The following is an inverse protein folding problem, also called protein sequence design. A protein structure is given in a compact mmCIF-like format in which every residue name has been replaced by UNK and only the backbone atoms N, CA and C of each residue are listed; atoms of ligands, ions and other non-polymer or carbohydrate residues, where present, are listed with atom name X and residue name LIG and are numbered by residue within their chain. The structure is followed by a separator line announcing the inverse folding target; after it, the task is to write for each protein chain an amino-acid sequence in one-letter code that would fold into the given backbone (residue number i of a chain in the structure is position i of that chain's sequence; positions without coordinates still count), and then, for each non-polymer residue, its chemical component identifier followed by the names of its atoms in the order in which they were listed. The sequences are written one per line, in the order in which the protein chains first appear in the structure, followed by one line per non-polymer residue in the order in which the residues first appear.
data_IF_237718361019
#
_entry.id   IF_237718361019
#
_cell.length_a   1.000
_cell.length_b   1.000
_cell.length_c   1.000
_cell.angle_alpha   90.00
_cell.angle_beta   90.00
_cell.angle_gamma   90.00
#
_symmetry.space_group_name_H-M   'P 1'
#
loop_
_entity.id
_entity.type
_entity.pdbx_description
1 polymer ?
#
# COMPACT_ATOMS: atom_id res chain seq x y z
N UNK A 1 -0.58 -10.37 8.16
CA UNK A 1 0.35 -10.03 6.60
C UNK A 1 1.93 -10.64 7.86
N UNK A 2 2.56 -11.11 7.05
CA UNK A 2 3.67 -11.49 7.58
C UNK A 2 5.01 -9.85 7.49
N UNK A 3 5.61 -10.32 8.98
CA UNK A 3 6.47 -8.57 8.65
C UNK A 3 7.87 -9.28 8.38
N UNK A 4 8.27 -8.07 7.57
CA UNK A 4 9.43 -8.05 6.96
C UNK A 4 10.59 -8.67 7.83
N UNK A 5 11.50 -9.47 7.50
CA UNK A 5 12.90 -9.63 8.71
C UNK A 5 13.74 -8.20 8.92
N UNK A 6 14.49 -8.17 9.76
CA UNK A 6 15.08 -6.94 10.12
C UNK A 6 16.15 -6.16 9.19
N UNK A 7 16.21 -5.07 9.36
CA UNK A 7 16.98 -4.65 8.36
C UNK A 7 18.79 -4.75 8.63
N UNK A 8 18.67 -4.84 9.64
CA UNK A 8 20.36 -5.33 10.29
C UNK A 8 20.42 -7.14 9.56
N UNK A 9 19.60 -7.74 9.89
CA UNK A 9 19.88 -9.12 9.42
C UNK A 9 20.21 -9.01 7.85
N UNK A 10 19.17 -8.18 6.68
CA UNK A 10 19.48 -7.52 5.57
C UNK A 10 20.91 -7.55 4.92
N UNK A 11 21.22 -6.07 5.62
CA UNK A 11 22.99 -5.55 5.64
C UNK A 11 23.46 -6.13 5.76
N UNK A 12 23.61 -7.58 6.72
CA UNK A 12 24.85 -8.36 7.25
C UNK A 12 25.20 -9.44 6.41
N UNK A 13 23.71 -9.82 5.58
CA UNK A 13 23.50 -10.46 4.60
C UNK A 13 23.74 -10.23 3.34
N UNK A 14 23.46 -8.64 2.85
CA UNK A 14 24.00 -8.23 2.19
C UNK A 14 25.24 -8.11 1.79
N UNK A 15 26.02 -7.73 2.61
CA UNK A 15 27.41 -7.37 3.01
C UNK A 15 27.97 -8.60 2.58
N UNK A 16 27.74 -9.79 2.93
CA UNK A 16 27.78 -10.80 2.70
C UNK A 16 28.49 -11.38 1.30
N UNK A 17 27.49 -11.12 0.89
CA UNK A 17 26.98 -11.43 -1.00
C UNK A 17 28.04 -10.75 -1.75
N UNK A 18 27.72 -9.20 -1.25
CA UNK A 18 28.88 -8.16 -2.06
C UNK A 18 30.32 -8.27 -2.01
N UNK A 19 30.70 -9.07 -0.53
CA UNK A 19 32.37 -9.36 0.12
C UNK A 19 32.68 -10.54 -0.91
N UNK A 20 31.68 -11.20 -1.77
CA UNK A 20 32.11 -12.42 -2.95
C UNK A 20 31.26 -13.76 -2.57
N UNK A 21 30.58 -13.43 -1.21
CA UNK A 21 30.08 -14.86 -0.69
C UNK A 21 29.24 -15.82 -2.07
N UNK A 22 28.83 -16.78 -2.03
CA UNK A 22 27.35 -17.41 -2.62
C UNK A 22 26.41 -17.49 -1.87
N UNK A 23 25.14 -16.96 -2.43
CA UNK A 23 23.93 -17.32 -2.08
C UNK A 23 23.06 -17.92 -0.41
N UNK A 24 23.98 -19.04 -1.44
CA UNK A 24 23.65 -20.41 -1.20
C UNK A 24 24.45 -20.66 0.35
N UNK A 25 25.85 -20.35 0.63
CA UNK A 25 26.69 -20.16 1.74
C UNK A 25 25.98 -18.87 2.62
N UNK A 26 26.04 -18.05 1.98
CA UNK A 26 24.94 -16.19 3.06
C UNK A 26 23.74 -17.19 3.44
N UNK A 27 23.00 -17.84 2.96
CA UNK A 27 21.57 -18.64 3.23
C UNK A 27 21.63 -19.60 4.40
N UNK A 28 22.61 -20.23 4.28
CA UNK A 28 22.76 -21.45 5.47
C UNK A 28 23.25 -20.72 6.57
N UNK A 29 24.31 -19.67 6.18
CA UNK A 29 25.19 -18.97 7.48
C UNK A 29 24.17 -18.19 8.46
N UNK A 30 23.48 -17.70 7.86
CA UNK A 30 22.39 -16.96 8.45
C UNK A 30 20.86 -17.46 8.72
N UNK A 31 20.58 -18.20 8.21
CA UNK A 31 19.02 -19.53 8.58
C UNK A 31 18.57 -18.90 7.74
N UNK A 32 18.20 -18.14 6.70
CA UNK A 32 17.22 -18.04 5.76
C UNK A 32 17.50 -18.59 4.68
N UNK A 33 15.69 -18.30 4.14
CA UNK A 33 15.64 -18.88 2.31
C UNK A 33 16.50 -18.59 1.75
N UNK A 34 17.32 -19.24 0.81
CA UNK A 34 18.63 -18.61 -0.45
C UNK A 34 17.67 -17.90 -1.32
N UNK A 35 16.22 -17.50 -1.42
CA UNK A 35 15.48 -17.04 -2.27
C UNK A 35 15.37 -15.58 -1.51
N UNK A 36 15.26 -15.16 -0.34
CA UNK A 36 15.26 -14.31 0.65
C UNK A 36 16.53 -13.40 0.49
N UNK A 37 17.75 -14.14 0.07
CA UNK A 37 18.95 -13.66 0.30
C UNK A 37 19.48 -13.11 -1.32
N UNK A 38 18.62 -13.82 -2.14
CA UNK A 38 18.88 -13.53 -3.86
C UNK A 38 18.00 -12.20 -4.02
N UNK A 39 17.00 -11.99 -3.26
CA UNK A 39 15.92 -10.81 -3.54
C UNK A 39 16.30 -9.63 -2.40
N UNK A 40 17.28 -9.63 -1.41
CA UNK A 40 17.86 -8.77 -1.12
C UNK A 40 19.05 -8.12 -2.06
N UNK A 41 19.46 -9.15 -2.40
CA UNK A 41 21.34 -8.65 -2.88
C UNK A 41 20.55 -7.91 -4.58
N UNK A 42 19.40 -8.42 -4.86
CA UNK A 42 18.86 -7.76 -6.38
C UNK A 42 18.66 -6.25 -5.54
N UNK A 43 17.56 -6.45 -4.76
CA UNK A 43 16.90 -5.16 -4.28
C UNK A 43 18.72 -4.00 -4.15
N UNK A 44 19.62 -4.55 -3.25
CA UNK A 44 20.81 -3.57 -3.19
C UNK A 44 21.34 -3.25 -4.27
N UNK A 45 21.50 -4.27 -5.50
CA UNK A 45 21.98 -3.80 -6.58
C UNK A 45 20.86 -2.69 -7.68
N UNK A 46 19.84 -2.63 -7.41
CA UNK A 46 18.67 -1.66 -7.91
C UNK A 46 18.38 -0.67 -7.40
N UNK A 47 18.64 -0.43 -5.79
CA UNK A 47 18.27 0.90 -5.00
C UNK A 47 19.45 0.96 -4.34
N UNK A 48 20.44 0.52 -3.92
CA UNK A 48 21.14 0.69 -2.93
C UNK A 48 20.31 0.90 -1.32
N UNK A 49 19.78 0.06 -1.06
CA UNK A 49 18.53 0.16 -0.03
C UNK A 49 18.03 -1.61 0.42
N UNK A 50 18.51 -1.93 1.85
CA UNK A 50 18.12 -2.89 2.17
C UNK A 50 16.55 -3.08 2.72
N UNK A 51 16.23 -1.85 3.13
CA UNK A 51 14.65 -1.29 3.57
C UNK A 51 13.79 -2.58 2.71
N UNK A 52 12.41 -2.67 3.26
CA UNK A 52 11.45 -3.50 2.14
C UNK A 52 10.78 -2.35 1.56
N UNK A 53 9.69 -3.09 0.71
CA UNK A 53 9.08 -2.22 0.34
C UNK A 53 8.06 -1.07 0.98
N UNK A 54 7.49 -0.54 0.38
CA UNK A 54 5.77 -0.32 1.38
C UNK A 54 5.12 -1.70 1.61
N UNK A 55 5.01 -1.93 2.72
CA UNK A 55 3.91 -2.67 3.05
C UNK A 55 2.66 -2.36 3.02
N UNK A 56 1.53 -2.98 2.30
CA UNK A 56 0.49 -2.24 1.96
C UNK A 56 0.28 -1.01 1.66
N UNK A 57 -0.92 -0.48 1.41
CA UNK A 57 -0.64 1.39 1.27
C UNK A 57 -1.04 0.96 -0.36
N UNK A 58 -0.97 0.13 -1.20
CA UNK A 58 -0.46 0.42 -2.63
C UNK A 58 -2.10 0.48 -3.12
N UNK A 59 -3.28 0.61 -2.92
CA UNK A 59 -4.68 1.03 -2.74
C UNK A 59 -3.96 2.44 -3.32
N UNK A 60 -4.65 2.78 -4.75
CA UNK A 60 -5.06 3.79 -5.01
C UNK A 60 -6.43 4.41 -4.75
N UNK A 61 -6.45 5.55 -3.97
CA UNK A 61 -8.02 6.03 -3.48
C UNK A 61 -8.76 6.46 -4.59
N UNK A 62 -9.80 6.00 -5.43
CA UNK A 62 -10.09 6.33 -6.73
C UNK A 62 -11.03 7.44 -5.72
N UNK A 63 -11.68 7.58 -4.87
CA UNK A 63 -12.84 8.87 -4.37
C UNK A 63 -12.00 9.97 -4.15
N UNK A 64 -10.70 9.82 -3.83
CA UNK A 64 -9.74 11.16 -3.36
C UNK A 64 -9.48 12.94 -4.42
N UNK A 65 -9.78 12.38 -5.56
CA UNK A 65 -9.65 13.07 -6.62
C UNK A 65 -11.10 14.01 -6.69
N UNK A 66 -12.02 13.57 -6.20
CA UNK A 66 -13.25 13.72 -6.23
C UNK A 66 -13.78 13.90 -4.74
N UNK A 67 -13.41 14.52 -4.18
CA UNK A 67 -13.66 14.68 -2.29
C UNK A 67 -13.93 15.85 -2.31
N UNK A 68 -14.05 17.34 -3.01
CA UNK A 68 -14.41 18.59 -3.36
C UNK A 68 -16.08 18.21 -3.55
N UNK A 69 -15.98 17.63 -4.92
CA UNK A 69 -17.35 17.31 -5.28
C UNK A 69 -18.23 16.69 -4.33
N UNK A 70 -17.44 15.31 -3.40
CA UNK A 70 -18.56 14.71 -2.77
C UNK A 70 -18.90 16.03 -1.16
N UNK A 71 -17.78 16.89 -0.65
CA UNK A 71 -18.55 17.50 0.29
C UNK A 71 -19.51 18.47 -0.03
N UNK A 72 -18.94 19.01 -1.21
CA UNK A 72 -20.48 19.82 -1.59
C UNK A 72 -21.79 19.70 -2.06
N UNK A 73 -21.53 18.30 -2.29
CA UNK A 73 -23.16 17.70 -2.67
C UNK A 73 -23.44 17.73 -1.18
N UNK A 74 -22.96 17.23 -0.41
CA UNK A 74 -23.28 16.86 1.00
C UNK A 74 -23.67 18.40 1.86
N UNK A 75 -22.71 19.40 1.42
CA UNK A 75 -23.25 20.45 2.07
C UNK A 75 -24.70 20.88 1.49
N UNK A 76 -24.82 20.61 0.05
CA UNK A 76 -26.30 21.35 -0.49
C UNK A 76 -27.47 20.57 -0.17
N UNK A 77 -26.96 19.23 -0.13
CA UNK A 77 -27.84 18.21 0.17
C UNK A 77 -27.64 17.29 1.26
N UNK A 78 -28.07 17.69 2.48
CA UNK A 78 -27.15 16.89 4.07
C UNK A 78 -28.22 15.60 4.02
N UNK A 79 -29.32 15.35 3.36
CA UNK A 79 -29.90 14.09 3.56
C UNK A 79 -29.58 13.11 1.83
N UNK A 80 -28.31 13.79 1.40
CA UNK A 80 -28.62 12.63 0.32
C UNK A 80 -27.87 11.37 0.15
N UNK A 81 -28.72 10.26 0.07
CA UNK A 81 -28.39 8.75 -0.17
C UNK A 81 -27.57 8.39 -0.60
N UNK A 82 -26.71 7.66 0.05
CA UNK A 82 -25.06 6.35 -0.11
C UNK A 82 -25.45 6.29 -2.10
N UNK A 83 -27.01 5.74 -2.02
CA UNK A 83 -26.89 5.21 -3.44
C UNK A 83 -27.25 6.87 -4.67
N UNK A 84 -27.83 7.68 -3.69
CA UNK A 84 -28.17 8.84 -5.29
C UNK A 84 -26.23 9.69 -5.13
N UNK A 85 -25.49 9.68 -4.12
CA UNK A 85 -24.30 9.88 -4.17
C UNK A 85 -23.34 8.77 -5.25
N UNK A 86 -23.64 7.79 -4.79
CA UNK A 86 -22.90 6.32 -6.03
C UNK A 86 -23.66 7.03 -7.81
N UNK A 87 -24.59 7.00 -7.96
CA UNK A 87 -25.57 7.19 -9.11
C UNK A 87 -24.55 8.78 -9.42
N UNK A 88 -24.55 10.12 -8.89
CA UNK A 88 -23.93 10.81 -9.37
C UNK A 88 -22.49 10.58 -9.80
N UNK A 89 -21.77 9.90 -8.70
CA UNK A 89 -20.22 9.82 -8.68
C UNK A 89 -20.14 8.26 -10.40
N UNK A 90 -21.15 8.00 -10.72
CA UNK A 90 -21.29 6.80 -12.12
C UNK A 90 -21.38 7.78 -12.92
N UNK A 91 -22.42 8.69 -12.68
CA UNK A 91 -22.76 9.67 -14.21
C UNK A 91 -21.42 10.42 -14.54
N UNK A 92 -20.63 10.23 -13.98
CA UNK A 92 -18.97 11.33 -13.78
C UNK A 92 -18.11 10.23 -14.04
N UNK A 93 -18.09 9.25 -14.56
CA UNK A 93 -17.32 8.02 -14.99
C UNK A 93 -16.72 7.33 -13.99
N UNK A 94 -16.75 7.62 -12.71
CA UNK A 94 -16.24 7.32 -11.42
C UNK A 94 -17.22 6.03 -10.40
N UNK A 95 -16.86 4.52 -11.12
CA UNK A 95 -17.57 3.58 -10.57
C UNK A 95 -16.82 2.81 -9.55
N UNK A 96 -18.13 3.11 -8.17
CA UNK A 96 -17.50 2.81 -6.61
C UNK A 96 -18.58 2.01 -6.28
N UNK A 97 -18.12 1.08 -5.61
CA UNK A 97 -19.11 -0.19 -4.77
C UNK A 97 -19.94 1.16 -3.63
N UNK A 98 -20.96 0.98 -3.02
CA UNK A 98 -21.87 1.45 -1.72
C UNK A 98 -20.63 1.64 -0.59
N UNK A 99 -20.07 0.28 -0.22
CA UNK A 99 -19.28 0.18 0.74
C UNK A 99 -17.66 1.51 0.60
N UNK A 100 -17.28 1.80 -0.83
CA UNK A 100 -15.94 2.34 -0.85
C UNK A 100 -17.11 3.77 -0.16
N UNK A 101 -17.99 4.43 -1.09
CA UNK A 101 -18.59 5.61 -0.64
C UNK A 101 -18.75 5.22 0.74
N UNK A 102 -19.49 4.66 1.67
CA UNK A 102 -19.37 4.83 2.97
C UNK A 102 -17.88 4.99 3.59
N UNK A 103 -16.80 4.05 3.52
CA UNK A 103 -15.97 3.76 3.88
C UNK A 103 -14.73 5.64 3.89
N UNK A 104 -15.57 5.85 2.45
CA UNK A 104 -14.51 7.00 2.32
C UNK A 104 -15.91 8.66 3.06
N UNK A 105 -16.60 8.15 3.32
CA UNK A 105 -17.34 9.49 3.74
C UNK A 105 -17.25 9.40 5.92
N UNK A 106 -17.15 7.93 6.10
CA UNK A 106 -16.68 7.71 7.58
C UNK A 106 -15.42 7.88 7.85
N UNK A 107 -14.49 8.36 7.08
CA UNK A 107 -12.82 8.39 6.98
C UNK A 107 -12.82 10.58 7.77
N UNK A 108 -13.64 10.54 6.07
CA UNK A 108 -13.84 12.26 6.69
C UNK A 108 -14.27 12.70 7.20
N UNK A 109 -14.88 11.69 8.53
CA UNK A 109 -15.65 12.45 9.50
C UNK A 109 -16.82 13.31 9.41
N UNK A 110 -17.69 13.06 7.84
CA UNK A 110 -18.72 13.50 7.34
C UNK A 110 -20.19 12.37 7.76
N UNK A 111 -20.41 12.60 9.56
CA UNK A 111 -21.57 11.69 10.13
C UNK A 111 -22.59 12.02 8.93
N UNK A 112 -22.83 10.69 8.33
CA UNK A 112 -24.55 10.62 7.49
C UNK A 112 -25.76 9.80 8.75
N UNK A 113 -26.26 10.53 8.53
CA UNK A 113 -27.59 10.54 9.81
C UNK A 113 -29.10 10.26 9.65
#
# INVERSE_FOLDING_TARGET
MSRPLSNDLRERVVRAVSGGESCRAVAARFGVAVSSVVKWSQRWRSTGSVAPGKMGGHRKRTLEPHRAFIEERIRQTPHLTLHKLKDELAARGVIVSHNAVWMFLRREGLRFK
#
